data_IF_934390684144
#
_entry.id   IF_934390684144
#
_cell.length_a   1.000
_cell.length_b   1.000
_cell.length_c   1.000
_cell.angle_alpha   90.00
_cell.angle_beta   90.00
_cell.angle_gamma   90.00
#
_symmetry.space_group_name_H-M   'P 1'
#
loop_
_entity.id
_entity.type
_entity.pdbx_description
1 polymer ?
#
# COMPACT_ATOMS: atom_id res chain seq x y z
N UNK A 1 3.25 -12.67 -7.38
CA UNK A 1 3.61 -11.19 -6.93
C UNK A 1 2.28 -10.33 -7.42
N UNK A 2 2.01 -9.90 -6.56
CA UNK A 2 0.73 -8.92 -6.75
C UNK A 2 1.02 -7.74 -7.83
N UNK A 3 -0.05 -7.28 -7.87
CA UNK A 3 -0.09 -5.71 -8.57
C UNK A 3 -0.27 -4.66 -7.95
N UNK A 4 0.17 -3.66 -7.91
CA UNK A 4 0.05 -2.12 -7.64
C UNK A 4 -0.70 -1.63 -8.64
N UNK A 5 -1.08 -0.43 -9.04
CA UNK A 5 -1.60 0.76 -10.07
C UNK A 5 -2.05 1.97 -9.09
N UNK A 6 -1.97 3.28 -9.69
CA UNK A 6 -2.31 4.67 -9.23
C UNK A 6 -2.25 4.79 -10.30
N UNK A 7 -3.84 6.07 -10.23
CA UNK A 7 -3.55 7.19 -11.37
C UNK A 7 -3.63 8.58 -10.74
N UNK A 8 -2.68 9.32 -11.08
CA UNK A 8 -3.06 11.16 -10.51
C UNK A 8 -3.10 11.21 -11.63
N UNK A 9 -5.03 12.09 -11.25
CA UNK A 9 -5.66 12.96 -12.28
C UNK A 9 -6.84 13.04 -12.21
N UNK A 10 -7.89 13.88 -13.54
CA UNK A 10 -9.41 13.58 -13.09
C UNK A 10 -9.43 12.90 -14.26
N UNK A 11 -8.80 12.35 -15.55
CA UNK A 11 -9.14 12.59 -16.90
C UNK A 11 -10.10 11.38 -16.96
N UNK A 12 -9.23 10.24 -16.25
CA UNK A 12 -10.29 8.69 -16.63
C UNK A 12 -11.10 8.52 -15.34
N UNK A 13 -12.18 7.74 -15.97
CA UNK A 13 -13.23 7.19 -14.54
C UNK A 13 -12.39 5.76 -13.87
N UNK A 14 -13.28 5.72 -13.02
CA UNK A 14 -12.74 5.01 -11.63
C UNK A 14 -12.96 3.43 -12.53
N UNK A 15 -14.21 3.52 -13.61
CA UNK A 15 -14.18 1.99 -14.38
C UNK A 15 -12.93 2.02 -15.56
N UNK A 16 -13.11 3.05 -16.12
CA UNK A 16 -11.46 2.56 -17.02
C UNK A 16 -10.02 2.28 -16.23
N UNK A 17 -10.10 2.55 -15.28
CA UNK A 17 -8.89 2.74 -14.09
C UNK A 17 -9.33 1.11 -13.77
N UNK A 18 -10.28 0.42 -13.14
CA UNK A 18 -10.38 -0.69 -12.75
C UNK A 18 -10.25 -1.52 -14.12
N UNK A 19 -10.58 -1.47 -14.47
CA UNK A 19 -10.23 -1.89 -16.62
C UNK A 19 -9.02 -2.44 -16.57
N UNK A 20 -7.80 -1.39 -16.09
CA UNK A 20 -6.40 -1.23 -16.39
C UNK A 20 -5.92 -2.27 -15.41
N UNK A 21 -6.74 -2.30 -14.31
CA UNK A 21 -6.09 -2.88 -13.03
C UNK A 21 -7.06 -4.38 -13.72
N UNK A 22 -7.76 -4.61 -13.97
CA UNK A 22 -8.08 -6.10 -14.18
C UNK A 22 -6.96 -6.83 -15.45
N UNK A 23 -6.74 -5.78 -16.12
CA UNK A 23 -5.79 -6.93 -17.19
C UNK A 23 -4.21 -7.17 -16.58
N UNK A 24 -4.05 -6.19 -14.95
CA UNK A 24 -2.81 -6.97 -14.24
C UNK A 24 -3.50 -8.20 -13.57
N UNK A 25 -4.61 -8.85 -13.67
CA UNK A 25 -5.06 -9.95 -12.22
C UNK A 25 -4.50 -10.96 -12.68
N UNK A 26 -3.83 -11.72 -13.37
CA UNK A 26 -3.05 -12.85 -13.26
C UNK A 26 -1.45 -12.79 -12.33
N UNK A 27 -1.28 -11.61 -11.65
CA UNK A 27 -0.60 -11.48 -10.74
C UNK A 27 -0.76 -11.52 -9.12
N UNK A 28 -2.43 -11.19 -9.25
CA UNK A 28 -2.88 -11.01 -7.73
C UNK A 28 -4.50 -11.78 -8.06
N UNK A 29 -4.15 -12.89 -8.69
CA UNK A 29 -5.64 -13.47 -8.61
C UNK A 29 -6.80 -13.77 -7.29
N UNK A 30 -6.30 -13.48 -6.25
CA UNK A 30 -7.49 -14.07 -5.24
C UNK A 30 -8.88 -12.96 -4.69
N UNK A 31 -7.72 -11.39 -4.90
CA UNK A 31 -8.61 -10.14 -4.03
C UNK A 31 -8.11 -8.89 -4.57
N UNK A 32 -9.09 -8.52 -5.33
CA UNK A 32 -8.84 -6.48 -5.77
C UNK A 32 -9.35 -6.12 -4.97
N UNK A 33 -8.91 -4.63 -4.62
CA UNK A 33 -9.78 -3.80 -3.94
C UNK A 33 -8.79 -2.37 -5.38
N UNK A 34 -9.91 -1.60 -5.80
CA UNK A 34 -9.80 -0.18 -5.93
C UNK A 34 -10.24 0.92 -4.68
N UNK A 35 -9.83 2.03 -4.70
CA UNK A 35 -10.33 3.44 -4.03
C UNK A 35 -10.41 4.40 -4.84
N UNK A 36 -11.01 5.38 -4.81
CA UNK A 36 -11.06 6.67 -4.84
C UNK A 36 -10.44 7.96 -4.05
N UNK A 37 -8.98 8.30 -4.27
CA UNK A 37 -8.64 9.70 -3.38
C UNK A 37 -8.87 10.81 -4.14
N UNK A 38 -8.74 11.97 -2.91
CA UNK A 38 -8.94 13.39 -3.93
C UNK A 38 -7.44 13.37 -5.02
N UNK A 39 -7.94 13.69 -6.48
CA UNK A 39 -6.58 13.61 -7.00
C UNK A 39 -6.34 12.34 -7.80
N UNK A 40 -6.95 10.92 -7.93
CA UNK A 40 -6.95 9.85 -8.38
C UNK A 40 -7.48 8.52 -8.23
N UNK A 41 -6.97 7.60 -7.98
CA UNK A 41 -6.90 6.04 -7.76
C UNK A 41 -5.83 5.14 -7.39
N UNK A 42 -5.90 4.42 -6.61
CA UNK A 42 -5.06 3.35 -5.73
C UNK A 42 -6.04 1.68 -5.64
N UNK A 43 -5.29 1.06 -6.67
CA UNK A 43 -5.51 -0.20 -7.00
C UNK A 43 -4.62 -1.24 -6.83
N UNK A 44 -5.26 -2.64 -6.30
CA UNK A 44 -4.12 -3.72 -5.31
C UNK A 44 -4.90 -4.94 -5.79
N UNK A 45 -4.53 -5.41 -6.58
CA UNK A 45 -4.63 -7.56 -6.51
C UNK A 45 -3.64 -7.94 -5.93
N UNK A 46 -4.21 -8.98 -4.94
CA UNK A 46 -3.52 -9.61 -4.41
C UNK A 46 -3.40 -10.97 -4.54
N UNK A 47 -2.49 -11.74 -4.23
CA UNK A 47 -1.73 -13.11 -4.34
C UNK A 47 -1.33 -13.45 -2.67
N UNK A 48 -2.05 -14.02 -2.21
CA UNK A 48 -2.06 -14.37 -0.56
C UNK A 48 -0.81 -15.24 -0.38
N UNK A 49 0.00 -15.08 -0.30
CA UNK A 49 1.09 -15.79 -0.09
C UNK A 49 1.74 -16.27 1.68
N UNK A 50 1.73 -14.98 2.10
CA UNK A 50 1.66 -15.13 3.56
C UNK A 50 0.59 -14.00 4.11
N UNK A 51 0.27 -14.40 5.21
CA UNK A 51 -0.78 -14.45 5.85
C UNK A 51 -2.18 -14.52 5.10
N UNK A 52 -2.86 -15.59 5.15
CA UNK A 52 -4.15 -15.79 4.48
C UNK A 52 -5.20 -15.17 4.59
N UNK A 53 -5.26 -14.14 5.58
CA UNK A 53 -6.27 -13.36 6.40
C UNK A 53 -7.06 -12.84 5.56
N UNK A 54 -8.47 -11.75 5.58
CA UNK A 54 -8.66 -10.70 4.53
C UNK A 54 -8.22 -9.77 4.82
N UNK A 55 -7.90 -9.19 6.22
CA UNK A 55 -6.97 -8.40 7.45
C UNK A 55 -5.90 -7.30 6.02
N UNK A 56 -4.87 -8.55 5.15
CA UNK A 56 -3.95 -8.10 5.03
C UNK A 56 -4.39 -7.16 3.55
N UNK A 57 -5.70 -7.30 3.31
CA UNK A 57 -6.19 -6.66 2.27
C UNK A 57 -5.92 -5.08 1.60
N UNK A 58 -5.00 -4.51 0.42
CA UNK A 58 -4.62 -3.40 0.73
C UNK A 58 -5.83 -2.32 -0.29
N UNK A 59 -5.68 -1.29 -0.12
CA UNK A 59 -4.67 -0.29 -0.15
C UNK A 59 -5.11 -0.28 1.47
N UNK A 60 -4.34 0.12 2.68
CA UNK A 60 -3.79 0.09 3.98
C UNK A 60 -4.11 1.61 4.75
N UNK A 61 -4.99 2.39 4.87
CA UNK A 61 -5.42 3.43 5.26
C UNK A 61 -4.90 3.76 6.90
N UNK A 62 -4.49 5.24 7.25
CA UNK A 62 -3.82 5.66 8.56
C UNK A 62 -4.33 7.22 8.17
N UNK A 63 -5.27 7.80 8.99
CA UNK A 63 -5.37 8.96 8.95
C UNK A 63 -5.91 9.41 7.35
N UNK A 64 -6.76 9.18 6.48
CA UNK A 64 -6.60 10.02 5.52
C UNK A 64 -5.68 9.67 4.14
N UNK A 65 -4.84 8.99 4.90
CA UNK A 65 -3.37 8.58 3.77
C UNK A 65 -3.05 6.76 3.59
N UNK A 66 -2.90 6.91 2.69
CA UNK A 66 -3.55 5.21 1.78
C UNK A 66 -1.92 4.62 1.25
N UNK A 67 -1.92 3.47 1.06
CA UNK A 67 -0.61 2.89 1.25
C UNK A 67 -1.15 1.43 0.26
N UNK A 68 -0.66 1.09 -1.30
CA UNK A 68 -0.11 -0.23 -1.94
C UNK A 68 1.09 -0.55 -1.68
N UNK A 69 1.71 -2.02 -1.68
CA UNK A 69 2.85 -2.41 -1.73
C UNK A 69 2.74 -3.89 -2.39
N UNK A 70 3.30 -3.72 -3.36
CA UNK A 70 3.78 -5.14 -4.04
C UNK A 70 5.12 -5.43 -3.03
N UNK A 71 5.16 -6.12 -2.24
CA UNK A 71 6.67 -6.48 -1.64
C UNK A 71 6.77 -7.13 -0.34
N UNK A 72 7.76 -7.66 0.28
CA UNK A 72 7.95 -8.15 1.64
C UNK A 72 9.04 -6.87 2.41
N UNK A 73 8.84 -6.91 3.58
CA UNK A 73 9.16 -6.03 4.74
C UNK A 73 10.12 -7.46 5.60
N UNK A 74 11.19 -7.17 5.33
CA UNK A 74 12.19 -8.17 6.13
C UNK A 74 12.54 -7.79 7.77
N UNK A 75 12.75 -8.22 8.37
CA UNK A 75 12.52 -7.78 9.94
C UNK A 75 12.07 -6.80 10.68
N UNK A 76 10.88 -6.22 10.03
CA UNK A 76 9.88 -5.72 10.74
C UNK A 76 9.39 -5.06 11.82
N UNK A 77 9.12 -6.70 12.86
CA UNK A 77 8.72 -6.92 14.28
C UNK A 77 9.34 -6.35 15.02
N UNK A 78 9.61 -6.11 15.18
CA UNK A 78 11.13 -4.81 16.05
C UNK A 78 10.10 -3.59 16.23
N UNK A 79 10.42 -3.19 15.11
CA UNK A 79 10.08 -1.69 14.20
C UNK A 79 8.28 -1.75 14.97
N UNK A 80 7.47 -2.79 14.23
CA UNK A 80 5.94 -2.90 14.62
C UNK A 80 6.39 -2.53 16.12
N UNK A 81 6.69 -3.39 16.91
CA UNK A 81 6.27 -3.64 18.45
C UNK A 81 6.66 -2.14 19.34
N UNK A 82 7.67 -1.22 18.84
CA UNK A 82 7.73 0.16 19.10
C UNK A 82 6.63 0.75 18.37
N UNK A 83 6.60 1.10 16.98
CA UNK A 83 5.04 1.64 16.74
C UNK A 83 3.83 1.33 17.40
N UNK A 84 4.02 -0.24 17.82
CA UNK A 84 2.33 -0.31 18.35
C UNK A 84 1.98 0.11 19.77
N UNK A 85 3.27 1.28 20.22
CA UNK A 85 2.48 2.16 21.43
C UNK A 85 2.20 3.41 20.74
N UNK A 86 2.06 3.66 19.70
CA UNK A 86 1.47 4.68 19.10
C UNK A 86 0.52 4.53 18.25
N UNK A 87 0.75 3.45 17.31
CA UNK A 87 -0.20 3.56 16.12
C UNK A 87 -1.18 1.88 16.59
N UNK A 88 -2.50 1.57 15.98
CA UNK A 88 -3.12 0.65 16.17
C UNK A 88 -2.58 -0.25 14.10
N UNK A 89 -2.64 -1.53 14.64
CA UNK A 89 -2.17 -2.17 13.43
C UNK A 89 -3.92 -3.25 13.56
N UNK A 90 -4.25 -3.48 12.19
CA UNK A 90 -5.56 -4.56 12.55
C UNK A 90 -5.02 -5.73 11.57
N UNK A 91 -3.69 -6.26 10.87
CA UNK A 91 -3.68 -6.74 10.48
C UNK A 91 -2.27 -7.79 10.86
N UNK A 92 -1.92 -8.92 10.23
CA UNK A 92 -0.77 -9.14 10.36
C UNK A 92 0.70 -9.08 9.05
N UNK A 93 -0.13 -8.55 8.01
CA UNK A 93 0.89 -7.82 7.32
C UNK A 93 2.04 -7.38 7.38
N UNK A 94 3.39 -7.10 7.19
CA UNK A 94 4.31 -6.16 7.24
C UNK A 94 4.19 -4.91 6.29
N UNK A 95 3.29 -5.21 5.52
CA UNK A 95 3.69 -3.83 4.90
C UNK A 95 2.33 -2.76 5.54
N UNK A 96 1.42 -2.99 6.03
CA UNK A 96 0.70 -2.64 7.43
C UNK A 96 1.69 -1.25 8.02
N UNK A 97 3.12 -1.97 8.24
CA UNK A 97 3.76 -0.80 8.87
C UNK A 97 4.56 0.27 8.19
N UNK A 98 4.36 0.46 6.97
CA UNK A 98 4.72 1.41 6.00
C UNK A 98 4.10 2.67 6.79
N UNK A 99 2.85 3.09 6.61
CA UNK A 99 2.15 4.24 6.86
C UNK A 99 2.52 5.22 8.15
N UNK A 100 2.91 4.08 9.47
CA UNK A 100 3.53 4.57 10.47
C UNK A 100 4.17 4.87 10.47
N UNK A 101 5.13 4.54 9.43
CA UNK A 101 6.63 4.72 9.22
C UNK A 101 6.71 5.78 8.54
N UNK A 102 6.05 5.92 7.81
CA UNK A 102 5.59 7.49 6.73
C UNK A 102 5.12 8.81 7.76
N UNK A 103 4.52 8.15 8.95
CA UNK A 103 3.90 9.57 9.50
C UNK A 103 5.66 9.84 10.64
N UNK A 104 6.05 9.04 11.34
CA UNK A 104 7.33 9.21 12.14
C UNK A 104 8.78 9.89 11.13
N UNK A 105 8.83 9.71 9.93
CA UNK A 105 10.18 9.44 9.17
C UNK A 105 9.61 10.17 7.67
N UNK A 106 8.70 10.25 7.15
CA UNK A 106 8.63 10.71 6.16
C UNK A 106 9.12 9.38 5.12
N UNK A 107 9.35 10.28 3.77
CA UNK A 107 10.31 9.77 2.68
C UNK A 107 11.56 9.24 3.23
N UNK A 108 12.01 9.87 4.92
CA UNK A 108 13.14 8.99 5.10
C UNK A 108 13.61 7.50 5.38
N UNK A 109 12.27 7.19 5.77
CA UNK A 109 11.81 5.48 5.94
C UNK A 109 12.56 5.21 5.21
N UNK A 110 12.22 5.27 4.12
CA UNK A 110 13.54 4.41 3.04
C UNK A 110 14.94 4.05 2.86
N UNK A 111 15.31 4.79 3.74
CA UNK A 111 16.97 4.41 3.68
C UNK A 111 17.09 3.26 4.88
N UNK A 112 16.04 2.93 5.90
CA UNK A 112 16.06 1.89 6.78
C UNK A 112 15.79 0.84 6.36
N UNK A 113 14.52 0.24 5.30
CA UNK A 113 13.86 -0.51 5.07
C UNK A 113 14.56 -1.94 5.03
N UNK A 114 14.96 -2.72 5.50
CA UNK A 114 15.32 -4.32 4.73
C UNK A 114 13.95 -4.50 4.09
N UNK A 115 13.97 -4.49 2.67
CA UNK A 115 12.72 -4.80 1.99
C UNK A 115 13.22 -5.16 0.47
N UNK A 116 12.63 -6.12 -0.14
CA UNK A 116 11.97 -5.87 -1.54
C UNK A 116 10.52 -5.44 -1.90
N UNK A 117 10.70 -4.51 -2.69
CA UNK A 117 9.12 -3.77 -2.46
C UNK A 117 9.06 -2.74 -3.93
N UNK A 118 7.93 -2.65 -4.34
CA UNK A 118 7.04 -1.66 -5.09
C UNK A 118 6.46 -1.12 -4.43
N UNK A 119 5.97 0.26 -4.18
CA UNK A 119 4.94 0.50 -3.20
C UNK A 119 4.45 1.98 -3.62
N UNK A 120 3.06 2.39 -3.61
CA UNK A 120 2.98 3.48 -3.88
C UNK A 120 1.93 4.17 -2.54
N UNK A 121 2.46 5.41 -2.13
CA UNK A 121 1.69 5.81 -0.79
C UNK A 121 1.01 7.37 -1.41
N UNK A 122 -0.64 7.15 -0.90
CA UNK A 122 -1.24 8.95 -1.01
C UNK A 122 -1.13 9.50 0.31
N UNK A 123 -0.83 10.46 -0.41
CA UNK A 123 -0.37 11.70 0.83
C UNK A 123 -1.86 12.77 1.43
N UNK A 124 -2.20 12.57 2.22
CA UNK A 124 -3.42 13.36 1.93
C UNK A 124 -3.38 14.72 1.89
N UNK A 125 -2.59 15.14 2.98
CA UNK A 125 -2.36 16.44 3.30
C UNK A 125 -1.91 17.06 2.17
N UNK A 126 -1.18 16.38 1.04
CA UNK A 126 -0.69 17.09 -0.16
C UNK A 126 -1.18 16.98 -1.17
N UNK A 127 -2.29 15.96 -1.05
CA UNK A 127 -2.75 15.20 -1.97
C UNK A 127 -2.16 14.90 -3.55
N UNK A 128 -1.25 14.08 -3.03
CA UNK A 128 0.11 13.94 -3.55
C UNK A 128 0.01 12.35 -3.94
N UNK A 129 0.88 11.33 -4.88
CA UNK A 129 1.35 10.44 -4.48
C UNK A 129 2.57 10.19 -4.53
N UNK A 130 3.46 9.14 -3.75
CA UNK A 130 4.88 9.08 -3.56
C UNK A 130 4.78 7.49 -4.23
N UNK A 131 5.65 7.20 -5.13
CA UNK A 131 6.18 6.23 -5.69
C UNK A 131 7.36 5.76 -5.14
N UNK A 132 8.00 4.44 -4.48
CA UNK A 132 9.12 4.42 -4.35
C UNK A 132 9.80 2.68 -4.53
N UNK A 133 10.35 2.34 -5.20
CA UNK A 133 10.91 0.83 -5.42
C UNK A 133 12.68 0.76 -4.53
N UNK A 134 12.87 -0.37 -4.06
CA UNK A 134 14.48 -0.98 -3.42
C UNK A 134 14.64 -1.02 -4.96
#
# INVERSE_FOLDING_TARGET
MCSIMSYSGKKITGEEFKAALDATIVRGPDMQRVIEVEGGYLGFNRLSIMGLSPEGMQPFELDGDYVVCNGELYCFRPQKAELSKKYRFRSGSDCEIILPLYKEYGVDMFKDLDAEFAMIIYDSKSKSFIAARD
#
